data_IF_980001344875
#
_entry.id   IF_980001344875
#
_cell.length_a   1.000
_cell.length_b   1.000
_cell.length_c   1.000
_cell.angle_alpha   90.00
_cell.angle_beta   90.00
_cell.angle_gamma   90.00
#
_symmetry.space_group_name_H-M   'P 1'
#
loop_
_entity.id
_entity.type
_entity.pdbx_description
1 polymer ?
#
# COMPACT_ATOMS: atom_id res chain seq x y z
N UNK A 1 59.86 -18.04 -47.82
CA UNK A 1 59.45 -18.90 -47.32
C UNK A 1 57.62 -19.05 -46.50
N UNK A 2 56.84 -19.41 -46.94
CA UNK A 2 55.45 -19.09 -46.51
C UNK A 2 55.33 -20.09 -44.76
N UNK A 3 54.45 -19.24 -43.63
CA UNK A 3 54.43 -20.15 -42.40
C UNK A 3 53.20 -21.13 -42.94
N UNK A 4 53.79 -22.46 -42.07
CA UNK A 4 52.22 -23.22 -42.62
C UNK A 4 51.38 -22.96 -41.16
N UNK A 5 49.99 -22.61 -42.04
CA UNK A 5 49.22 -22.61 -41.68
C UNK A 5 48.03 -24.03 -41.87
N UNK A 6 47.30 -24.42 -41.30
CA UNK A 6 46.11 -24.80 -41.22
C UNK A 6 44.97 -24.79 -40.17
N UNK A 7 43.95 -24.81 -40.79
CA UNK A 7 42.82 -24.84 -40.88
C UNK A 7 41.82 -25.57 -39.76
N UNK A 8 41.72 -25.05 -38.27
CA UNK A 8 41.37 -26.08 -37.56
C UNK A 8 40.39 -26.52 -37.62
N UNK A 9 39.69 -27.84 -37.04
CA UNK A 9 38.02 -28.11 -37.68
C UNK A 9 37.22 -27.78 -36.06
N UNK A 10 38.05 -27.14 -34.89
CA UNK A 10 37.28 -26.64 -34.09
C UNK A 10 36.36 -25.44 -34.38
N UNK A 11 37.00 -24.70 -35.53
CA UNK A 11 36.69 -23.43 -35.38
C UNK A 11 35.29 -23.68 -36.86
N UNK A 12 35.39 -24.77 -37.77
CA UNK A 12 34.51 -25.10 -38.45
C UNK A 12 33.08 -25.83 -37.54
N UNK A 13 33.01 -26.38 -36.60
CA UNK A 13 32.45 -27.36 -35.90
C UNK A 13 32.55 -27.67 -34.87
N UNK A 14 31.89 -27.23 -33.73
CA UNK A 14 31.95 -27.32 -32.56
C UNK A 14 30.32 -27.16 -31.71
N UNK A 15 30.04 -28.40 -31.14
CA UNK A 15 28.65 -28.88 -30.96
C UNK A 15 28.97 -28.23 -29.30
N UNK A 16 27.61 -27.46 -28.65
CA UNK A 16 27.28 -28.03 -27.12
C UNK A 16 27.86 -28.84 -26.24
N UNK A 17 28.67 -28.82 -25.28
CA UNK A 17 28.74 -30.03 -24.18
C UNK A 17 27.25 -30.42 -23.78
N UNK A 18 26.99 -31.32 -23.71
CA UNK A 18 26.05 -32.30 -23.52
C UNK A 18 25.55 -31.92 -21.62
N UNK A 19 24.51 -31.32 -21.98
CA UNK A 19 23.68 -30.98 -20.30
C UNK A 19 23.24 -31.94 -19.31
N UNK A 20 23.66 -31.52 -18.56
CA UNK A 20 23.05 -32.17 -17.31
C UNK A 20 21.75 -32.53 -16.76
N UNK A 21 21.15 -33.83 -17.51
CA UNK A 21 19.98 -34.48 -16.76
C UNK A 21 19.63 -33.66 -15.11
N UNK A 22 18.89 -33.17 -14.55
CA UNK A 22 18.44 -32.93 -13.38
C UNK A 22 19.81 -31.99 -12.37
N UNK A 23 20.96 -31.27 -12.73
CA UNK A 23 22.00 -31.12 -12.65
C UNK A 23 22.90 -32.38 -11.87
N UNK A 24 22.73 -33.52 -12.28
CA UNK A 24 23.03 -34.76 -11.84
C UNK A 24 24.55 -34.80 -12.92
N UNK A 25 25.96 -35.55 -12.53
CA UNK A 25 27.19 -35.87 -13.18
C UNK A 25 26.95 -37.40 -13.67
N UNK A 26 26.38 -37.95 -14.50
CA UNK A 26 26.50 -39.32 -14.03
C UNK A 26 27.43 -40.06 -13.00
N UNK A 27 28.92 -39.90 -13.65
CA UNK A 27 30.32 -40.27 -13.29
C UNK A 27 30.66 -39.56 -11.98
N UNK A 28 29.84 -39.34 -11.00
CA UNK A 28 30.36 -38.17 -9.82
C UNK A 28 31.11 -38.53 -9.04
N UNK A 29 30.02 -40.15 -8.17
CA UNK A 29 30.35 -41.00 -7.39
C UNK A 29 31.79 -42.08 -7.88
N UNK A 30 31.98 -41.87 -8.95
CA UNK A 30 33.10 -42.95 -9.57
C UNK A 30 34.26 -42.47 -9.44
N UNK A 31 33.89 -40.95 -10.08
CA UNK A 31 36.03 -40.16 -10.40
C UNK A 31 36.48 -39.42 -9.18
N UNK A 32 37.11 -39.79 -8.95
CA UNK A 32 38.01 -38.68 -8.28
C UNK A 32 37.47 -37.24 -8.22
N UNK A 33 37.82 -36.87 -6.93
CA UNK A 33 37.63 -35.26 -6.66
C UNK A 33 39.34 -34.43 -7.24
N UNK A 34 39.62 -34.21 -8.60
CA UNK A 34 40.56 -33.65 -8.81
C UNK A 34 40.23 -32.14 -9.64
N UNK A 35 40.59 -31.34 -9.49
CA UNK A 35 40.45 -29.77 -10.07
C UNK A 35 40.67 -30.32 -11.86
N UNK A 36 39.26 -29.72 -12.64
CA UNK A 36 38.98 -29.94 -13.97
C UNK A 36 39.95 -29.21 -14.63
N UNK A 37 40.85 -30.05 -15.74
CA UNK A 37 42.22 -29.91 -16.30
C UNK A 37 43.55 -30.50 -15.96
N UNK A 38 43.90 -30.27 -14.72
CA UNK A 38 44.90 -31.46 -14.65
C UNK A 38 44.76 -32.58 -15.09
N UNK A 39 43.89 -33.88 -14.63
CA UNK A 39 43.94 -35.22 -15.53
C UNK A 39 44.20 -34.67 -17.29
N UNK A 40 43.38 -33.38 -17.83
CA UNK A 40 43.42 -33.57 -19.06
C UNK A 40 44.86 -32.51 -19.31
N UNK A 41 45.95 -32.08 -18.91
CA UNK A 41 46.97 -31.80 -19.09
C UNK A 41 46.80 -30.20 -19.67
N UNK A 42 45.36 -29.89 -19.29
CA UNK A 42 45.33 -28.09 -19.13
C UNK A 42 46.04 -27.13 -17.72
N UNK A 43 46.64 -27.35 -17.87
CA UNK A 43 47.90 -26.15 -16.57
C UNK A 43 48.13 -24.62 -16.87
N UNK A 44 48.09 -23.76 -15.91
CA UNK A 44 48.27 -22.69 -16.69
C UNK A 44 48.87 -22.36 -15.00
N UNK A 45 50.33 -21.50 -15.05
CA UNK A 45 50.75 -20.38 -13.90
C UNK A 45 50.74 -19.39 -13.37
N UNK A 46 49.63 -18.50 -13.98
CA UNK A 46 48.77 -17.70 -14.34
C UNK A 46 47.58 -17.13 -15.17
N UNK A 47 46.42 -16.99 -14.95
CA UNK A 47 45.92 -16.65 -15.93
C UNK A 47 45.12 -15.16 -15.78
N UNK A 48 45.21 -14.40 -17.09
CA UNK A 48 44.97 -13.19 -17.05
C UNK A 48 43.54 -13.02 -18.04
N UNK A 49 42.43 -12.44 -17.13
CA UNK A 49 40.91 -12.74 -18.21
C UNK A 49 41.26 -10.74 -18.54
N UNK A 50 40.71 -10.75 -19.68
CA UNK A 50 41.01 -9.48 -19.95
C UNK A 50 39.44 -8.63 -19.67
N UNK A 51 38.85 -9.44 -19.15
CA UNK A 51 37.15 -8.34 -18.73
C UNK A 51 37.13 -7.91 -17.46
N UNK A 52 38.62 -8.66 -16.76
CA UNK A 52 38.89 -7.67 -15.47
C UNK A 52 38.59 -6.04 -15.58
N UNK A 53 38.20 -5.58 -14.70
CA UNK A 53 37.84 -3.95 -14.63
C UNK A 53 39.88 -3.34 -14.66
N UNK A 54 40.52 -4.32 -14.08
CA UNK A 54 41.82 -3.61 -13.96
C UNK A 54 42.70 -4.05 -15.28
N UNK A 55 42.32 -4.60 -16.01
CA UNK A 55 42.71 -4.64 -17.58
C UNK A 55 42.02 -3.87 -18.60
N UNK A 56 41.50 -3.66 -18.46
CA UNK A 56 40.40 -2.55 -19.63
C UNK A 56 41.10 -1.69 -20.26
N UNK A 57 41.91 -0.84 -19.56
CA UNK A 57 43.27 -0.16 -20.16
C UNK A 57 43.64 -0.66 -21.35
N UNK A 58 44.43 -1.91 -21.01
CA UNK A 58 45.26 -3.30 -21.45
C UNK A 58 43.83 -3.76 -22.90
N UNK A 59 43.06 -4.06 -22.55
CA UNK A 59 41.72 -4.18 -23.60
C UNK A 59 41.72 -3.63 -24.61
N UNK A 60 41.26 -2.18 -23.77
CA UNK A 60 40.99 -0.86 -25.15
C UNK A 60 42.16 -0.92 -25.86
N UNK A 61 43.15 -0.72 -25.69
CA UNK A 61 44.30 -0.60 -26.69
C UNK A 61 44.66 -2.04 -27.48
N UNK A 62 44.32 -2.93 -26.79
CA UNK A 62 44.15 -4.10 -28.10
C UNK A 62 43.42 -3.94 -29.10
N UNK A 63 42.27 -3.36 -29.11
CA UNK A 63 41.02 -2.99 -29.89
C UNK A 63 41.89 -1.87 -31.05
N UNK A 64 40.94 -2.33 -32.10
CA UNK A 64 41.48 -1.42 -33.32
C UNK A 64 40.57 -0.27 -33.26
N UNK A 65 41.44 1.19 -33.60
CA UNK A 65 40.70 2.48 -33.08
C UNK A 65 39.45 2.55 -34.52
N UNK A 66 39.37 1.87 -35.38
CA UNK A 66 38.07 1.96 -35.94
C UNK A 66 36.72 1.43 -35.64
N UNK A 67 36.86 0.57 -34.78
CA UNK A 67 35.66 0.11 -33.83
C UNK A 67 35.16 0.63 -32.93
N UNK A 68 34.46 1.33 -33.09
CA UNK A 68 33.43 2.70 -32.20
C UNK A 68 32.46 1.89 -31.43
N UNK A 69 32.64 2.46 -29.69
CA UNK A 69 31.32 1.98 -29.54
C UNK A 69 30.56 2.99 -28.71
N UNK A 70 29.23 2.90 -29.38
CA UNK A 70 27.97 4.01 -28.89
C UNK A 70 27.87 3.48 -27.85
N UNK A 71 26.62 4.67 -27.45
CA UNK A 71 26.34 3.93 -25.85
C UNK A 71 27.63 4.70 -24.68
N UNK A 72 28.10 4.79 -24.45
CA UNK A 72 29.48 5.28 -23.47
C UNK A 72 28.38 5.97 -22.41
N UNK A 73 28.18 7.04 -22.23
CA UNK A 73 27.75 7.97 -21.10
C UNK A 73 25.98 7.97 -21.19
N UNK A 74 25.55 7.16 -21.93
CA UNK A 74 24.02 7.32 -21.97
C UNK A 74 23.53 5.89 -22.81
N UNK A 75 22.41 5.47 -22.49
CA UNK A 75 21.81 4.35 -23.24
C UNK A 75 20.52 4.52 -23.83
N UNK A 76 20.15 3.83 -24.48
CA UNK A 76 18.71 3.81 -25.31
C UNK A 76 17.54 3.11 -24.35
N UNK A 77 17.68 2.57 -23.50
CA UNK A 77 16.55 1.79 -22.61
C UNK A 77 16.78 2.99 -21.76
N UNK A 78 15.47 3.38 -20.66
CA UNK A 78 15.36 4.11 -19.59
C UNK A 78 15.75 3.19 -18.31
N UNK A 79 17.13 3.31 -17.50
CA UNK A 79 17.34 2.21 -16.66
C UNK A 79 17.04 2.70 -15.19
N UNK A 80 15.74 3.36 -14.98
CA UNK A 80 15.44 3.60 -13.82
C UNK A 80 13.62 3.17 -13.91
N UNK A 81 13.80 1.91 -14.47
CA UNK A 81 12.76 1.20 -14.66
C UNK A 81 13.02 -0.21 -13.60
N UNK A 82 12.33 -0.19 -12.85
CA UNK A 82 12.69 -1.42 -11.90
C UNK A 82 12.53 -2.56 -12.37
N UNK A 83 13.38 -3.43 -12.81
CA UNK A 83 13.56 -4.88 -13.63
C UNK A 83 13.86 -5.71 -12.78
N UNK A 84 13.67 -7.43 -13.29
CA UNK A 84 14.11 -8.31 -12.60
C UNK A 84 15.38 -8.87 -12.96
N UNK A 85 16.28 -8.76 -11.80
CA UNK A 85 17.67 -9.88 -11.85
C UNK A 85 17.60 -11.00 -12.92
N UNK A 86 19.00 -11.08 -13.72
CA UNK A 86 18.99 -12.35 -14.42
C UNK A 86 18.69 -13.80 -13.26
N UNK A 87 18.30 -15.47 -13.58
CA UNK A 87 18.14 -15.84 -13.37
C UNK A 87 19.12 -16.68 -12.22
N UNK A 88 20.30 -16.74 -12.65
CA UNK A 88 21.24 -17.44 -12.03
C UNK A 88 21.73 -15.98 -10.93
N UNK A 89 21.43 -15.04 -11.14
CA UNK A 89 21.77 -13.73 -10.01
C UNK A 89 20.60 -14.04 -8.66
N UNK A 90 19.41 -14.17 -9.25
CA UNK A 90 18.64 -14.19 -8.20
C UNK A 90 18.69 -15.37 -7.29
N UNK A 91 19.49 -16.82 -8.29
CA UNK A 91 19.71 -17.84 -7.15
C UNK A 91 20.73 -18.02 -6.40
N UNK A 92 22.16 -16.90 -6.80
CA UNK A 92 23.28 -16.38 -5.89
C UNK A 92 22.58 -15.65 -4.42
N UNK A 93 21.67 -15.11 -4.54
CA UNK A 93 21.16 -14.48 -4.02
C UNK A 93 20.37 -14.71 -2.61
N UNK A 94 19.21 -15.91 -3.57
CA UNK A 94 18.48 -16.71 -2.20
C UNK A 94 19.63 -17.77 -1.72
N UNK A 95 20.86 -18.13 -2.58
CA UNK A 95 21.79 -19.28 -1.73
C UNK A 95 22.34 -18.28 -0.38
N UNK A 96 22.67 -16.98 -0.75
CA UNK A 96 23.70 -16.37 -0.04
C UNK A 96 22.95 -15.83 1.32
N UNK A 97 21.33 -15.44 0.87
CA UNK A 97 20.75 -14.72 1.68
C UNK A 97 19.30 -15.84 2.34
N UNK A 98 19.81 -16.93 2.71
CA UNK A 98 18.75 -18.02 3.13
C UNK A 98 17.82 -17.45 3.82
N UNK A 99 18.29 -16.61 4.64
CA UNK A 99 17.89 -16.42 6.67
C UNK A 99 16.64 -15.36 6.24
N UNK A 100 16.48 -15.07 4.71
CA UNK A 100 15.20 -13.75 4.66
C UNK A 100 14.30 -14.22 4.48
N UNK A 101 14.36 -15.72 4.83
CA UNK A 101 12.58 -16.55 4.68
C UNK A 101 11.93 -16.12 5.82
N UNK A 102 10.67 -16.30 5.63
CA UNK A 102 10.21 -15.82 7.34
C UNK A 102 10.15 -17.54 7.85
N UNK A 103 10.03 -17.17 8.96
CA UNK A 103 9.95 -18.15 10.15
C UNK A 103 11.17 -19.06 10.17
N UNK A 104 12.15 -18.60 9.60
CA UNK A 104 13.85 -19.09 9.33
C UNK A 104 14.31 -19.23 10.90
N UNK A 105 13.98 -18.79 11.43
CA UNK A 105 14.42 -18.49 13.29
C UNK A 105 14.32 -19.60 13.87
N UNK A 106 14.54 -20.81 14.64
CA UNK A 106 14.62 -21.82 15.17
C UNK A 106 13.57 -21.24 16.37
N UNK A 107 12.37 -22.42 16.61
CA UNK A 107 11.74 -21.82 17.56
C UNK A 107 11.42 -22.96 18.61
N UNK A 108 11.32 -23.27 19.80
CA UNK A 108 12.69 -22.41 20.90
C UNK A 108 13.55 -22.33 20.48
N UNK A 109 14.17 -21.28 21.43
CA UNK A 109 16.05 -21.04 20.79
C UNK A 109 16.59 -21.29 22.27
N UNK A 110 17.19 -22.31 22.24
CA UNK A 110 18.52 -22.72 23.29
C UNK A 110 19.72 -22.49 23.31
N UNK A 111 20.31 -21.65 22.71
CA UNK A 111 21.54 -21.53 22.81
C UNK A 111 22.04 -20.34 22.90
N UNK A 112 23.09 -20.23 24.36
CA UNK A 112 23.17 -18.91 24.58
C UNK A 112 24.35 -18.42 24.95
N UNK A 113 25.25 -17.77 25.30
CA UNK A 113 26.51 -16.93 25.24
C UNK A 113 26.83 -17.71 26.75
N UNK A 114 28.14 -18.45 27.36
CA UNK A 114 28.50 -18.99 27.70
C UNK A 114 27.85 -20.58 27.94
N UNK A 115 27.24 -21.50 27.14
CA UNK A 115 26.81 -22.68 27.11
C UNK A 115 28.60 -23.51 26.78
N UNK A 116 28.53 -24.48 28.11
CA UNK A 116 29.30 -25.53 26.59
C UNK A 116 28.73 -26.48 26.19
N UNK A 117 29.21 -26.55 25.24
CA UNK A 117 28.39 -27.18 23.36
C UNK A 117 29.56 -28.47 22.85
N UNK A 118 29.58 -29.07 22.26
CA UNK A 118 29.93 -30.05 21.42
C UNK A 118 29.50 -30.19 19.95
N UNK A 119 30.36 -30.53 19.42
CA UNK A 119 30.23 -30.07 17.76
C UNK A 119 29.79 -32.14 17.44
N UNK A 120 28.60 -32.51 16.75
CA UNK A 120 28.32 -33.68 16.56
C UNK A 120 28.49 -34.25 15.30
N UNK A 121 28.52 -32.58 14.04
CA UNK A 121 28.55 -33.54 12.46
C UNK A 121 29.66 -32.21 12.00
N UNK A 122 30.20 -32.51 11.24
CA UNK A 122 31.35 -31.70 10.45
C UNK A 122 32.77 -31.55 10.54
N UNK A 123 33.71 -31.02 10.84
CA UNK A 123 34.70 -30.45 10.39
C UNK A 123 34.85 -29.96 12.59
N UNK A 124 35.95 -30.86 12.84
CA UNK A 124 35.79 -30.75 14.51
C UNK A 124 34.92 -31.93 15.56
N UNK A 125 34.44 -33.00 14.65
CA UNK A 125 33.70 -33.44 15.33
C UNK A 125 34.44 -34.08 17.20
N UNK A 126 33.57 -33.87 17.99
CA UNK A 126 33.89 -34.41 19.41
C UNK A 126 34.81 -33.05 20.10
N UNK A 127 34.68 -32.01 19.69
CA UNK A 127 35.22 -31.05 20.03
C UNK A 127 34.35 -30.04 20.97
N UNK A 128 34.88 -29.55 22.07
CA UNK A 128 33.61 -29.15 23.30
C UNK A 128 34.38 -27.64 22.95
N UNK A 129 33.82 -26.61 23.46
CA UNK A 129 34.05 -25.14 23.99
C UNK A 129 32.70 -24.59 24.29
N UNK A 130 32.97 -23.33 24.84
CA UNK A 130 31.75 -22.24 25.50
C UNK A 130 31.20 -21.49 23.72
N UNK A 131 30.02 -21.16 24.38
CA UNK A 131 29.78 -20.55 23.27
C UNK A 131 30.04 -19.39 23.21
N UNK A 132 31.01 -18.21 22.17
CA UNK A 132 31.28 -16.75 22.96
C UNK A 132 30.21 -15.81 22.52
N UNK A 133 29.41 -16.45 21.35
CA UNK A 133 28.31 -15.19 20.61
C UNK A 133 27.68 -15.51 19.73
N UNK A 134 26.22 -15.22 19.50
CA UNK A 134 25.14 -16.07 19.21
C UNK A 134 24.76 -15.18 18.09
N UNK A 135 24.44 -15.65 16.70
CA UNK A 135 24.06 -14.98 15.44
C UNK A 135 22.60 -15.79 15.39
N UNK A 136 21.32 -15.17 16.07
CA UNK A 136 19.96 -15.41 16.13
C UNK A 136 19.61 -16.00 14.99
N UNK A 137 19.78 -14.87 14.07
CA UNK A 137 18.86 -14.83 12.91
C UNK A 137 19.19 -15.40 11.73
N UNK A 138 20.66 -15.87 12.04
CA UNK A 138 21.30 -16.54 11.42
C UNK A 138 21.42 -18.17 11.28
N UNK A 139 20.65 -18.27 12.44
CA UNK A 139 20.69 -19.87 13.20
C UNK A 139 22.39 -20.06 13.48
N UNK A 140 23.01 -19.42 13.83
CA UNK A 140 24.73 -19.93 13.83
C UNK A 140 25.12 -19.34 15.03
N UNK A 141 25.99 -20.13 16.02
CA UNK A 141 26.91 -19.69 16.84
C UNK A 141 28.36 -19.70 16.91
N UNK A 142 29.28 -18.90 17.72
CA UNK A 142 30.60 -18.72 17.36
C UNK A 142 31.11 -19.62 18.83
N UNK A 143 31.86 -20.75 18.75
CA UNK A 143 32.54 -21.59 19.61
C UNK A 143 34.08 -21.48 19.25
N UNK A 144 33.96 -21.37 20.98
CA UNK A 144 35.96 -21.27 21.65
C UNK A 144 36.80 -21.85 21.16
N UNK A 145 37.75 -21.68 19.82
CA UNK A 145 38.73 -22.65 19.60
C UNK A 145 37.91 -23.73 18.50
N UNK A 146 36.65 -23.65 17.97
CA UNK A 146 35.99 -24.54 17.16
C UNK A 146 36.51 -23.51 15.59
N UNK A 147 35.89 -24.19 14.54
CA UNK A 147 36.44 -23.62 13.22
C UNK A 147 37.29 -22.48 12.96
N UNK A 148 38.23 -22.21 13.56
CA UNK A 148 39.23 -21.02 13.27
C UNK A 148 39.97 -20.78 11.70
N UNK A 149 39.42 -19.94 11.32
CA UNK A 149 39.86 -19.88 10.18
C UNK A 149 40.98 -18.13 10.07
N UNK A 150 41.48 -18.00 9.52
CA UNK A 150 42.43 -16.98 8.65
C UNK A 150 41.38 -15.78 8.45
N UNK A 151 41.65 -14.33 9.01
CA UNK A 151 40.84 -13.30 8.66
C UNK A 151 41.82 -12.50 8.28
N UNK A 152 41.25 -12.53 6.34
CA UNK A 152 42.74 -11.14 5.83
C UNK A 152 42.09 -9.96 5.69
N UNK A 153 42.42 -8.83 6.75
CA UNK A 153 42.57 -7.37 6.69
C UNK A 153 43.01 -6.67 5.93
N UNK A 154 42.64 -6.05 4.99
CA UNK A 154 43.39 -5.47 3.50
C UNK A 154 43.98 -4.37 4.15
N UNK A 155 44.89 -4.49 3.48
CA UNK A 155 46.08 -2.90 3.60
C UNK A 155 45.46 -1.99 3.64
N UNK A 156 45.78 -0.73 4.37
CA UNK A 156 44.91 0.68 3.97
C UNK A 156 46.40 1.12 3.88
N UNK A 157 46.65 3.00 3.83
CA UNK A 157 47.51 3.50 3.51
C UNK A 157 48.66 3.69 4.82
N UNK A 158 48.00 3.46 5.73
CA UNK A 158 48.56 3.52 7.04
C UNK A 158 49.07 2.36 7.78
N UNK A 159 48.16 0.87 7.23
CA UNK A 159 48.44 -0.33 7.80
C UNK A 159 48.83 -1.03 6.75
N UNK A 160 49.60 -2.09 7.15
CA UNK A 160 49.70 -3.17 6.21
C UNK A 160 48.78 -4.57 5.84
N UNK A 161 48.77 -5.21 4.90
CA UNK A 161 47.97 -6.37 5.14
C UNK A 161 48.24 -6.98 6.49
N UNK A 162 46.87 -7.45 7.01
CA UNK A 162 47.00 -8.29 8.55
C UNK A 162 46.32 -9.56 8.11
N UNK A 163 46.82 -10.82 8.73
CA UNK A 163 46.02 -11.76 8.65
C UNK A 163 46.01 -12.54 10.62
N UNK A 164 44.50 -12.24 10.43
CA UNK A 164 44.56 -13.01 11.91
C UNK A 164 43.47 -13.75 12.09
N UNK A 165 43.61 -14.94 13.24
CA UNK A 165 42.95 -16.11 13.44
C UNK A 165 41.50 -15.43 14.14
N UNK A 166 40.21 -15.52 13.60
CA UNK A 166 39.38 -15.86 14.71
C UNK A 166 38.03 -17.50 14.25
N UNK A 167 37.60 -17.82 15.34
CA UNK A 167 36.15 -18.34 15.54
C UNK A 167 35.38 -17.67 14.26
N UNK A 168 34.82 -18.81 13.38
CA UNK A 168 33.83 -18.46 12.47
C UNK A 168 32.46 -19.15 12.84
N UNK A 169 31.23 -18.48 12.58
CA UNK A 169 30.04 -19.05 13.01
C UNK A 169 30.01 -20.45 12.52
N UNK A 170 29.12 -21.34 13.14
CA UNK A 170 29.09 -22.58 13.17
C UNK A 170 27.37 -22.69 13.25
N UNK A 171 27.04 -23.67 11.84
CA UNK A 171 25.31 -23.89 12.06
C UNK A 171 24.84 -24.75 13.65
N UNK A 172 23.82 -24.34 14.12
CA UNK A 172 23.25 -24.49 15.80
C UNK A 172 22.90 -26.31 14.88
N UNK A 173 22.61 -26.48 13.86
CA UNK A 173 22.32 -27.76 13.90
C UNK A 173 22.72 -29.04 14.25
N UNK A 174 24.20 -28.98 14.26
CA UNK A 174 25.88 -29.09 14.48
C UNK A 174 26.65 -29.59 15.75
N UNK A 175 25.26 -28.86 16.32
CA UNK A 175 26.25 -28.47 18.07
C UNK A 175 25.14 -28.70 18.87
N UNK A 176 25.92 -29.27 19.84
CA UNK A 176 24.78 -29.93 21.14
C UNK A 176 24.97 -29.74 22.46
N UNK A 177 24.26 -29.42 23.82
CA UNK A 177 24.63 -29.09 24.62
C UNK A 177 25.26 -29.87 25.39
N UNK A 178 26.74 -30.00 26.41
CA UNK A 178 26.84 -30.70 27.64
C UNK A 178 26.02 -30.32 28.34
N UNK A 179 25.56 -31.64 29.40
CA UNK A 179 25.43 -30.86 30.59
C UNK A 179 26.62 -30.97 31.68
N UNK A 180 26.31 -29.75 32.49
CA UNK A 180 27.29 -29.76 33.11
C UNK A 180 27.56 -30.02 34.52
N UNK A 181 26.01 -31.17 34.70
CA UNK A 181 26.74 -32.43 35.94
C UNK A 181 27.09 -33.92 35.19
N UNK A 182 26.68 -34.35 34.11
CA UNK A 182 27.33 -35.24 33.39
C UNK A 182 28.20 -35.56 32.63
N UNK A 183 28.62 -34.13 31.94
CA UNK A 183 29.64 -34.17 31.36
C UNK A 183 29.33 -34.74 30.15
N UNK A 184 28.23 -34.82 29.75
CA UNK A 184 27.72 -35.63 28.38
C UNK A 184 27.02 -35.11 27.87
N UNK A 185 26.75 -35.24 26.53
CA UNK A 185 25.44 -34.66 25.66
C UNK A 185 24.17 -34.78 26.70
N UNK A 186 23.33 -33.56 26.42
CA UNK A 186 21.77 -33.57 26.41
C UNK A 186 21.49 -33.17 25.88
N UNK A 187 20.18 -33.53 26.08
CA UNK A 187 18.76 -32.88 24.86
C UNK A 187 18.15 -31.72 26.22
N UNK A 188 17.85 -30.33 25.48
CA UNK A 188 17.46 -29.42 26.00
C UNK A 188 16.13 -29.58 25.51
N UNK A 189 15.12 -28.67 26.90
CA UNK A 189 13.68 -28.21 26.25
C UNK A 189 14.09 -27.34 27.34
N UNK A 190 12.53 -26.22 27.27
CA UNK A 190 12.63 -24.60 27.37
C UNK A 190 10.97 -25.43 28.65
N UNK A 191 11.23 -24.67 29.94
CA UNK A 191 10.56 -24.83 30.41
C UNK A 191 10.24 -23.35 31.30
N UNK A 192 9.15 -23.10 31.73
CA UNK A 192 8.57 -22.32 32.61
C UNK A 192 8.34 -22.45 33.77
N UNK A 193 9.22 -22.11 34.83
CA UNK A 193 9.32 -22.03 36.04
C UNK A 193 9.04 -20.41 36.89
N UNK A 194 8.16 -20.14 37.94
CA UNK A 194 7.89 -19.38 39.19
C UNK A 194 9.58 -19.24 39.86
N UNK A 195 10.02 -17.76 39.55
CA UNK A 195 10.70 -17.74 40.66
C UNK A 195 10.34 -17.47 41.85
N UNK A 196 11.01 -17.59 42.91
CA UNK A 196 11.01 -17.69 44.63
C UNK A 196 11.20 -16.40 45.07
N UNK A 197 12.12 -15.41 44.25
CA UNK A 197 11.99 -14.25 44.57
C UNK A 197 11.60 -13.26 44.08
N UNK A 198 11.35 -13.38 42.48
CA UNK A 198 10.48 -11.92 41.74
C UNK A 198 8.94 -12.42 41.82
N UNK A 199 8.58 -13.87 41.80
CA UNK A 199 7.26 -14.37 41.78
C UNK A 199 7.02 -14.22 40.09
N UNK A 200 8.04 -13.86 39.35
CA UNK A 200 7.84 -13.98 37.89
C UNK A 200 7.71 -15.01 37.48
N UNK A 201 7.00 -15.46 36.02
CA UNK A 201 6.99 -16.94 35.34
C UNK A 201 8.54 -16.16 34.58
N UNK A 202 9.22 -17.08 34.59
CA UNK A 202 10.82 -17.05 33.94
C UNK A 202 11.32 -18.50 32.60
N UNK A 203 11.59 -18.22 31.83
CA UNK A 203 11.68 -19.31 31.03
C UNK A 203 13.43 -19.69 31.43
N UNK A 204 13.33 -20.93 31.31
CA UNK A 204 14.56 -21.81 31.66
C UNK A 204 14.69 -23.48 31.15
N UNK A 205 16.26 -23.37 30.66
CA UNK A 205 16.40 -24.30 30.03
C UNK A 205 16.45 -25.77 31.00
N UNK A 206 16.10 -26.98 30.76
CA UNK A 206 16.32 -28.05 31.69
C UNK A 206 16.80 -29.14 30.70
N UNK A 207 17.83 -29.61 31.30
CA UNK A 207 18.52 -30.94 30.86
C UNK A 207 17.50 -32.54 30.98
N UNK A 208 17.32 -32.57 30.31
CA UNK A 208 15.94 -34.07 30.13
C UNK A 208 17.13 -35.30 30.78
N UNK A 209 17.95 -35.69 30.63
CA UNK A 209 18.64 -36.52 31.54
C UNK A 209 19.01 -36.61 33.25
N UNK A 210 19.62 -35.30 33.56
CA UNK A 210 19.64 -35.10 34.36
C UNK A 210 18.90 -33.89 35.41
N UNK A 211 18.01 -33.82 34.93
CA UNK A 211 16.54 -32.82 35.40
C UNK A 211 17.77 -31.29 35.75
N UNK A 212 18.76 -31.02 35.38
CA UNK A 212 19.41 -29.49 35.50
C UNK A 212 18.52 -28.60 34.75
N UNK A 213 18.42 -27.30 35.59
CA UNK A 213 17.67 -26.16 35.16
C UNK A 213 19.17 -25.54 34.96
N UNK A 214 19.03 -24.91 34.03
CA UNK A 214 19.73 -23.97 33.01
C UNK A 214 19.16 -22.48 33.11
N UNK A 215 19.63 -21.43 33.37
CA UNK A 215 19.19 -20.26 33.63
C UNK A 215 19.43 -19.34 32.13
N UNK A 216 18.52 -18.68 31.23
CA UNK A 216 19.15 -17.48 30.53
C UNK A 216 19.73 -16.71 30.64
N UNK A 217 21.12 -16.75 30.04
CA UNK A 217 22.09 -15.33 30.78
C UNK A 217 21.24 -14.10 30.37
N UNK A 218 21.43 -13.32 31.39
CA UNK A 218 21.09 -11.66 30.49
C UNK A 218 22.04 -11.48 29.17
N UNK A 219 21.40 -10.62 28.65
CA UNK A 219 21.91 -9.97 27.44
C UNK A 219 23.02 -8.94 27.86
N UNK A 220 24.17 -9.34 28.14
CA UNK A 220 25.21 -8.12 28.00
C UNK A 220 25.02 -7.13 26.89
N UNK A 221 24.30 -6.61 27.26
CA UNK A 221 24.53 -5.05 26.25
C UNK A 221 25.92 -3.92 26.91
N UNK A 222 26.90 -4.23 26.16
CA UNK A 222 27.85 -2.69 26.46
C UNK A 222 26.80 -1.53 26.46
N UNK A 223 26.52 -0.96 27.05
CA UNK A 223 25.73 0.17 27.56
C UNK A 223 26.40 0.79 26.55
N UNK A 224 26.38 1.44 25.23
CA UNK A 224 27.13 2.34 24.33
C UNK A 224 26.50 3.65 25.38
N UNK A 225 27.33 4.49 25.66
CA UNK A 225 27.33 5.63 26.74
C UNK A 225 26.87 6.65 25.56
N UNK A 226 25.27 7.38 25.73
CA UNK A 226 24.75 8.61 25.19
C UNK A 226 26.08 9.88 25.22
N UNK A 227 24.98 10.50 24.68
CA UNK A 227 25.79 12.08 24.48
C UNK A 227 24.96 12.84 25.58
N UNK A 228 25.74 13.06 26.57
CA UNK A 228 25.03 13.96 27.66
C UNK A 228 24.67 14.99 27.52
N UNK A 229 24.91 15.86 26.47
CA UNK A 229 24.37 17.08 26.04
C UNK A 229 22.96 16.92 25.69
N UNK A 230 22.57 16.14 24.99
CA UNK A 230 21.68 15.73 24.09
C UNK A 230 20.63 14.76 24.89
N UNK A 231 21.10 13.64 25.94
CA UNK A 231 20.57 13.20 26.61
C UNK A 231 19.58 13.58 27.82
N UNK A 232 18.21 13.36 28.05
CA UNK A 232 18.05 13.97 29.72
C UNK A 232 17.83 13.00 30.73
N UNK A 233 18.49 13.94 31.59
CA UNK A 233 18.56 12.77 33.09
C UNK A 233 17.12 12.64 33.29
N UNK A 234 17.57 10.90 33.53
CA UNK A 234 16.43 10.31 34.41
C UNK A 234 15.43 10.80 34.89
N UNK A 235 15.75 11.62 35.76
CA UNK A 235 14.94 12.69 36.93
C UNK A 235 14.14 13.79 36.18
N UNK A 236 14.60 14.29 35.06
CA UNK A 236 13.48 15.08 34.36
C UNK A 236 13.00 14.34 33.27
N UNK A 237 13.11 13.07 33.03
CA UNK A 237 12.33 12.29 31.78
C UNK A 237 11.04 11.91 32.51
N UNK A 238 11.80 11.28 34.03
CA UNK A 238 10.32 10.25 34.63
C UNK A 238 9.50 11.57 35.29
N UNK A 239 9.87 12.63 35.06
CA UNK A 239 8.74 13.64 36.18
C UNK A 239 7.70 13.58 35.77
N UNK A 240 6.33 13.17 35.90
CA UNK A 240 5.37 12.64 35.59
C UNK A 240 4.26 14.43 35.81
N UNK A 241 3.94 15.22 34.65
CA UNK A 241 3.67 16.14 34.27
C UNK A 241 2.72 16.45 34.19
N UNK A 242 2.28 15.41 33.37
CA UNK A 242 0.61 15.18 32.45
C UNK A 242 -0.52 14.77 33.59
N UNK A 243 -0.80 15.98 33.75
CA UNK A 243 -2.66 16.43 34.31
C UNK A 243 -3.63 15.96 33.32
N UNK A 244 -3.98 14.80 33.17
CA UNK A 244 -5.38 14.29 32.34
C UNK A 244 -6.22 14.99 32.04
N UNK A 245 -7.32 15.62 33.84
CA UNK A 245 -7.81 16.51 33.86
C UNK A 245 -8.13 17.82 33.01
N UNK A 246 -7.56 18.48 33.23
CA UNK A 246 -7.29 19.59 32.50
C UNK A 246 -6.72 19.53 31.00
N UNK A 247 -6.18 18.84 30.15
CA UNK A 247 -5.69 18.94 28.98
C UNK A 247 -6.95 18.48 28.42
N UNK A 248 -7.39 17.21 28.91
CA UNK A 248 -9.11 16.29 28.18
C UNK A 248 -9.88 17.71 28.42
N UNK A 249 -10.17 18.05 29.69
CA UNK A 249 -11.22 19.47 29.47
C UNK A 249 -10.99 20.49 28.05
N UNK A 250 -9.99 20.42 27.60
CA UNK A 250 -9.55 21.84 26.97
C UNK A 250 -9.88 21.13 25.15
N UNK A 251 -9.61 19.75 24.88
CA UNK A 251 -9.72 19.07 24.15
C UNK A 251 -11.07 18.44 24.26
N UNK A 252 -11.78 18.27 24.62
CA UNK A 252 -13.06 17.76 25.03
C UNK A 252 -14.08 18.94 24.49
N UNK A 253 -13.70 20.31 24.93
CA UNK A 253 -14.18 21.70 24.81
C UNK A 253 -13.99 22.14 23.08
N UNK A 254 -12.59 21.86 22.99
CA UNK A 254 -12.61 22.38 21.17
C UNK A 254 -13.11 21.41 20.11
N UNK A 255 -13.64 20.35 20.76
CA UNK A 255 -13.65 19.26 19.89
C UNK A 255 -15.45 19.42 19.64
N UNK A 256 -16.15 19.54 21.03
CA UNK A 256 -17.06 20.29 20.82
C UNK A 256 -17.91 21.49 20.33
N UNK A 257 -17.26 22.12 20.21
CA UNK A 257 -17.64 23.26 20.08
C UNK A 257 -17.52 23.34 17.83
N UNK A 258 -16.81 22.25 17.64
CA UNK A 258 -16.32 21.78 16.06
C UNK A 258 -17.61 21.60 15.77
N UNK A 259 -18.12 20.15 16.50
CA UNK A 259 -19.17 19.87 16.35
C UNK A 259 -20.58 20.41 16.55
N UNK A 260 -20.92 21.36 17.58
CA UNK A 260 -21.64 23.11 17.62
C UNK A 260 -21.74 23.31 16.16
N UNK A 261 -20.08 23.45 15.83
CA UNK A 261 -20.44 24.65 14.68
C UNK A 261 -20.67 23.79 13.19
N UNK A 262 -20.70 22.72 13.31
CA UNK A 262 -21.25 21.91 12.13
C UNK A 262 -22.39 21.67 12.33
N UNK A 263 -22.97 21.62 12.86
CA UNK A 263 -24.38 21.79 13.62
C UNK A 263 -25.43 22.72 13.24
N UNK A 264 -24.64 24.18 13.86
CA UNK A 264 -25.32 25.09 13.39
C UNK A 264 -25.48 25.41 11.84
N UNK A 265 -24.23 25.29 10.97
CA UNK A 265 -24.14 25.53 9.48
C UNK A 265 -24.99 24.70 9.60
N UNK A 266 -25.46 23.31 9.54
CA UNK A 266 -26.13 22.46 9.27
C UNK A 266 -27.44 22.71 9.42
N UNK A 267 -28.03 23.31 10.79
CA UNK A 267 -29.34 23.95 10.19
C UNK A 267 -29.81 25.35 9.75
N UNK A 268 -28.57 26.08 9.69
CA UNK A 268 -28.64 27.27 8.63
C UNK A 268 -29.04 26.24 7.85
N UNK A 269 -28.50 25.51 6.66
CA UNK A 269 -28.93 24.98 5.64
C UNK A 269 -30.20 24.58 5.61
N UNK A 270 -30.26 23.57 6.67
CA UNK A 270 -32.10 23.23 6.78
C UNK A 270 -32.90 24.90 7.00
N UNK A 271 -32.24 25.91 7.48
CA UNK A 271 -33.64 26.80 7.68
C UNK A 271 -33.67 27.56 6.07
N UNK A 272 -32.64 27.74 5.29
CA UNK A 272 -32.61 28.17 3.80
C UNK A 272 -33.29 27.25 3.05
N UNK A 273 -33.40 26.46 3.03
CA UNK A 273 -34.80 25.65 2.50
C UNK A 273 -35.73 25.55 3.00
N UNK A 274 -36.24 25.54 4.04
CA UNK A 274 -37.88 25.73 4.52
C UNK A 274 -37.91 26.88 4.23
N UNK A 275 -37.47 27.97 4.55
CA UNK A 275 -37.75 29.11 5.02
C UNK A 275 -38.75 29.57 3.61
N UNK A 276 -38.14 29.74 2.59
CA UNK A 276 -38.94 30.02 1.01
C UNK A 276 -40.35 29.22 0.62
N UNK A 277 -40.49 27.86 1.71
CA UNK A 277 -41.95 27.22 1.77
C UNK A 277 -42.67 27.74 2.61
N UNK A 278 -42.34 28.31 3.70
CA UNK A 278 -42.78 28.72 4.80
C UNK A 278 -43.28 30.34 4.45
N UNK A 279 -43.12 30.67 3.57
CA UNK A 279 -43.14 31.93 3.07
C UNK A 279 -44.25 32.12 2.17
N UNK A 280 -44.02 30.99 1.43
CA UNK A 280 -44.96 30.80 0.59
C UNK A 280 -46.39 30.07 0.85
N UNK A 281 -45.80 29.15 1.63
CA UNK A 281 -47.17 28.75 2.68
C UNK A 281 -47.96 30.39 3.09
N UNK A 282 -47.68 31.05 3.54
CA UNK A 282 -47.67 32.18 4.47
C UNK A 282 -48.76 33.39 3.27
N UNK A 283 -47.95 33.58 2.07
CA UNK A 283 -48.52 34.14 1.26
C UNK A 283 -50.16 33.55 0.12
N UNK A 284 -49.89 32.19 0.06
CA UNK A 284 -50.70 31.56 0.09
C UNK A 284 -52.10 31.65 1.00
N UNK A 285 -51.82 31.69 2.00
CA UNK A 285 -52.65 31.44 3.15
C UNK A 285 -53.24 33.20 2.88
N UNK A 286 -52.57 34.28 3.24
CA UNK A 286 -53.15 35.18 2.75
C UNK A 286 -53.62 35.67 1.67
N UNK A 287 -53.25 34.77 0.43
CA UNK A 287 -54.57 34.77 -1.11
C UNK A 287 -56.26 34.29 -0.69
N UNK A 288 -55.70 32.87 -0.23
CA UNK A 288 -56.71 32.17 0.38
C UNK A 288 -57.26 33.22 1.21
N UNK A 289 -57.40 33.71 2.02
CA UNK A 289 -58.17 34.81 2.77
C UNK A 289 -58.60 36.43 1.59
N UNK A 290 -57.97 36.76 1.06
CA UNK A 290 -58.64 37.67 -0.05
C UNK A 290 -59.23 36.90 -0.73
N UNK A 291 -59.45 36.05 -1.02
CA UNK A 291 -60.09 35.04 -2.40
C UNK A 291 -61.49 34.67 -1.56
N UNK A 292 -61.47 34.16 -0.13
CA UNK A 292 -62.86 34.09 0.55
C UNK A 292 -63.57 35.32 1.14
N UNK A 293 -62.89 36.74 1.37
CA UNK A 293 -63.07 38.10 1.27
C UNK A 293 -64.21 38.05 -0.57
N UNK A 294 -63.78 38.39 -1.12
CA UNK A 294 -63.94 38.34 -2.60
C UNK A 294 -64.70 37.46 -2.73
N UNK A 295 -65.04 36.22 -2.57
CA UNK A 295 -66.12 35.40 -2.56
C UNK A 295 -66.94 35.52 -2.01
N UNK A 296 -67.22 36.17 -0.73
CA UNK A 296 -68.27 36.81 0.10
C UNK A 296 -68.69 37.79 -0.28
N UNK A 297 -68.26 38.88 -0.72
CA UNK A 297 -68.72 39.90 -1.58
C UNK A 297 -69.13 39.77 -2.63
N UNK A 298 -68.84 39.14 -3.53
CA UNK A 298 -69.45 38.34 -4.91
C UNK A 298 -70.50 37.83 -4.70
N UNK A 299 -70.96 37.04 -3.80
CA UNK A 299 -72.07 36.10 -2.94
C UNK A 299 -73.39 37.00 -2.38
N UNK A 300 -72.47 38.15 -1.70
CA UNK A 300 -73.37 39.26 -1.00
C UNK A 300 -74.23 39.85 -2.42
N UNK A 301 -73.27 40.25 -3.44
CA UNK A 301 -73.83 41.18 -4.15
C UNK A 301 -74.61 40.43 -5.03
N UNK A 302 -74.37 39.38 -5.17
CA UNK A 302 -75.52 38.55 -6.17
C UNK A 302 -76.78 38.31 -5.10
N UNK A 303 -76.67 37.91 -3.72
CA UNK A 303 -77.76 37.99 -2.99
C UNK A 303 -78.51 39.40 -2.76
N UNK A 304 -78.05 40.43 -3.02
CA UNK A 304 -78.54 42.09 -3.10
C UNK A 304 -79.40 42.02 -4.01
N UNK A 305 -78.79 42.02 -5.44
CA UNK A 305 -79.75 41.75 -6.82
C UNK A 305 -80.64 40.63 -6.50
N UNK A 306 -80.67 40.07 -5.96
CA UNK A 306 -81.58 38.43 -6.19
C UNK A 306 -82.80 38.92 -4.91
N UNK A 307 -82.58 39.87 -4.30
CA UNK A 307 -83.82 40.55 -2.74
C UNK A 307 -84.56 41.56 -4.13
N UNK A 308 -86.14 40.63 -4.42
CA UNK A 308 -87.23 41.62 -4.95
C UNK A 308 -87.55 42.35 -4.00
N UNK A 309 -87.32 43.68 -4.38
CA UNK A 309 -87.93 44.92 -3.59
C UNK A 309 -87.91 45.59 -2.76
N UNK A 310 -86.43 45.87 -2.50
CA UNK A 310 -85.46 46.84 -2.16
C UNK A 310 -84.57 47.64 -3.03
N UNK A 311 -85.12 48.57 -3.47
CA UNK A 311 -84.42 49.45 -4.46
C UNK A 311 -83.24 49.88 -4.05
N UNK A 312 -81.99 49.67 -4.41
CA UNK A 312 -80.65 50.60 -4.16
C UNK A 312 -80.60 51.67 -4.18
N UNK A 313 -80.12 52.33 -3.33
CA UNK A 313 -79.99 53.78 -2.94
C UNK A 313 -79.67 54.85 -4.68
N UNK A 314 -79.98 55.45 -5.28
CA UNK A 314 -79.96 56.17 -6.13
C UNK A 314 -78.04 56.14 -6.70
N UNK A 315 -77.57 56.64 -5.60
CA UNK A 315 -76.01 56.79 -6.19
C UNK A 315 -75.36 55.50 -6.35
N UNK A 316 -75.57 54.61 -5.95
CA UNK A 316 -75.27 52.74 -6.19
C UNK A 316 -75.41 53.32 -7.73
N UNK A 317 -76.94 52.90 -7.84
CA UNK A 317 -77.41 52.67 -9.47
C UNK A 317 -76.63 53.73 -10.42
N UNK A 318 -76.09 54.53 -10.17
CA UNK A 318 -75.62 55.51 -11.01
C UNK A 318 -74.27 55.08 -11.34
N UNK A 319 -73.43 54.39 -10.26
CA UNK A 319 -72.02 53.98 -9.83
C UNK A 319 -72.14 52.31 -10.71
N UNK A 320 -73.28 51.96 -10.38
CA UNK A 320 -73.22 50.63 -11.07
C UNK A 320 -73.65 50.50 -12.73
N UNK A 321 -74.35 51.43 -13.17
CA UNK A 321 -74.92 51.44 -14.52
C UNK A 321 -73.77 51.43 -15.28
N UNK A 322 -72.40 52.04 -15.62
CA UNK A 322 -71.25 52.30 -16.27
C UNK A 322 -70.60 50.85 -16.45
N UNK A 323 -70.65 50.03 -15.11
CA UNK A 323 -69.77 48.86 -15.05
C UNK A 323 -70.62 47.82 -15.75
N UNK A 324 -72.12 47.81 -15.97
CA UNK A 324 -72.87 47.18 -16.72
C UNK A 324 -73.03 47.01 -17.92
N UNK A 325 -72.87 48.47 -18.36
CA UNK A 325 -72.24 48.43 -19.83
C UNK A 325 -71.51 48.41 -19.78
N UNK A 326 -70.22 48.95 -19.43
CA UNK A 326 -68.83 48.00 -19.71
C UNK A 326 -68.72 46.68 -19.93
N UNK A 327 -69.50 45.92 -19.02
CA UNK A 327 -69.38 44.24 -18.75
C UNK A 327 -69.91 44.03 -19.99
N UNK A 328 -71.05 44.68 -20.82
CA UNK A 328 -71.78 44.23 -21.53
C UNK A 328 -71.08 44.22 -22.66
N UNK A 329 -70.17 45.51 -23.34
CA UNK A 329 -69.46 46.04 -24.56
C UNK A 329 -68.31 45.06 -24.06
N UNK A 330 -67.84 44.37 -23.14
CA UNK A 330 -66.40 43.38 -23.09
C UNK A 330 -67.14 42.29 -23.57
N UNK A 331 -68.39 41.57 -23.32
CA UNK A 331 -69.01 40.41 -23.17
C UNK A 331 -69.34 40.16 -24.91
N UNK A 332 -69.94 41.56 -25.46
CA UNK A 332 -69.76 41.54 -26.68
C UNK A 332 -69.03 41.56 -27.72
N UNK A 333 -67.96 42.39 -27.36
CA UNK A 333 -66.59 42.39 -27.55
C UNK A 333 -65.91 40.85 -27.88
N UNK A 334 -65.91 40.13 -26.82
CA UNK A 334 -65.14 38.55 -26.69
C UNK A 334 -66.50 37.67 -27.10
N UNK A 335 -68.01 37.68 -27.68
CA UNK A 335 -68.42 36.73 -28.69
C UNK A 335 -68.35 37.38 -29.61
N UNK A 336 -67.99 38.80 -30.30
CA UNK A 336 -67.52 39.05 -31.55
C UNK A 336 -66.17 38.74 -32.10
N UNK A 337 -65.24 38.36 -30.91
CA UNK A 337 -63.70 37.63 -31.31
C UNK A 337 -64.34 36.26 -31.13
N UNK A 338 -65.00 35.46 -30.21
CA UNK A 338 -65.14 34.31 -31.00
C UNK A 338 -65.92 33.85 -31.65
N UNK A 339 -67.12 34.35 -31.89
CA UNK A 339 -67.54 34.50 -33.71
C UNK A 339 -66.74 34.53 -34.80
N UNK A 340 -65.58 35.61 -34.54
CA UNK A 340 -64.53 36.06 -35.19
C UNK A 340 -63.89 34.38 -35.87
N UNK A 341 -63.34 34.28 -34.44
CA UNK A 341 -62.70 32.68 -34.65
C UNK A 341 -63.01 31.54 -35.08
N UNK A 342 -64.60 31.16 -34.45
CA UNK A 342 -65.42 30.48 -35.01
C UNK A 342 -65.74 30.66 -36.66
N UNK A 343 -65.93 31.67 -37.12
CA UNK A 343 -65.93 31.82 -38.50
C UNK A 343 -64.34 31.75 -39.54
N UNK A 344 -63.25 32.19 -38.55
CA UNK A 344 -62.16 31.90 -39.00
C UNK A 344 -62.05 30.37 -39.14
N UNK A 345 -62.22 29.29 -38.03
CA UNK A 345 -62.22 27.93 -37.94
C UNK A 345 -62.96 27.05 -39.10
N UNK A 346 -64.36 27.44 -39.06
CA UNK A 346 -64.90 27.28 -39.80
C UNK A 346 -64.61 27.46 -41.64
N UNK A 347 -63.75 28.55 -41.92
CA UNK A 347 -63.38 28.88 -43.39
C UNK A 347 -61.81 28.02 -43.45
N UNK A 348 -61.26 27.91 -42.30
CA UNK A 348 -60.34 27.06 -42.19
C UNK A 348 -60.57 25.81 -42.45
N UNK A 349 -61.58 25.01 -41.99
CA UNK A 349 -62.15 23.53 -41.80
C UNK A 349 -62.70 23.28 -43.76
N UNK A 350 -62.79 24.36 -44.33
CA UNK A 350 -62.97 24.71 -45.72
C UNK A 350 -62.04 24.36 -46.64
N UNK A 351 -60.97 24.83 -46.26
CA UNK A 351 -58.90 24.95 -46.81
C UNK A 351 -58.42 23.52 -46.35
N UNK A 352 -58.98 22.64 -45.00
CA UNK A 352 -57.48 22.17 -44.59
C UNK A 352 -58.61 20.19 -44.81
N UNK A 353 -59.35 20.56 -45.57
CA UNK A 353 -60.08 19.18 -46.56
C UNK A 353 -58.33 18.17 -47.45
N UNK A 354 -57.13 19.30 -47.45
CA UNK A 354 -56.48 18.38 -48.70
C UNK A 354 -55.03 18.36 -48.09
N UNK A 355 -54.77 18.72 -46.38
CA UNK A 355 -53.23 18.36 -45.87
C UNK A 355 -53.02 17.54 -44.92
N UNK A 356 -54.19 16.84 -44.18
CA UNK A 356 -53.77 16.13 -42.94
C UNK A 356 -53.59 14.68 -43.18
N UNK A 357 -53.20 14.48 -43.96
CA UNK A 357 -51.63 13.41 -44.34
C UNK A 357 -50.46 12.94 -44.62
N UNK A 358 -49.82 14.33 -43.81
CA UNK A 358 -48.27 14.80 -44.43
C UNK A 358 -47.64 14.92 -42.81
N UNK A 359 -48.13 15.09 -41.77
CA UNK A 359 -47.49 15.79 -40.23
C UNK A 359 -47.39 14.46 -39.37
N UNK A 360 -48.39 13.13 -39.35
CA UNK A 360 -47.79 12.09 -38.61
C UNK A 360 -46.36 11.23 -38.51
N UNK A 361 -45.75 11.82 -39.35
CA UNK A 361 -44.30 10.55 -39.44
C UNK A 361 -43.46 11.39 -38.97
N UNK A 362 -43.15 12.70 -38.49
CA UNK A 362 -42.16 13.85 -37.62
C UNK A 362 -41.85 13.04 -36.51
N UNK A 363 -43.10 13.12 -35.80
CA UNK A 363 -42.45 13.14 -34.13
C UNK A 363 -42.57 11.58 -33.53
N UNK A 364 -42.08 10.65 -33.98
CA UNK A 364 -41.34 9.63 -33.04
C UNK A 364 -40.05 9.76 -33.61
N UNK A 365 -39.39 10.15 -32.93
CA UNK A 365 -37.60 10.00 -33.49
C UNK A 365 -36.97 10.70 -32.39
N UNK A 366 -37.27 11.00 -31.47
CA UNK A 366 -36.20 11.75 -30.31
C UNK A 366 -36.51 11.49 -28.67
N UNK A 367 -36.37 10.08 -28.63
CA UNK A 367 -36.54 9.74 -27.28
C UNK A 367 -35.41 7.97 -26.52
N UNK A 368 -34.19 8.28 -27.68
CA UNK A 368 -33.55 7.04 -27.08
C UNK A 368 -32.06 7.17 -26.93
N UNK A 369 -31.58 8.03 -26.70
CA UNK A 369 -30.40 8.76 -26.22
C UNK A 369 -29.43 9.47 -24.84
N UNK A 370 -30.37 9.37 -23.74
CA UNK A 370 -30.09 10.11 -22.08
C UNK A 370 -29.88 8.94 -21.26
N UNK A 371 -29.66 8.00 -21.50
CA UNK A 371 -29.55 6.97 -20.05
C UNK A 371 -28.22 6.53 -19.78
N UNK A 372 -27.42 7.03 -20.50
CA UNK A 372 -25.70 5.69 -20.12
C UNK A 372 -24.40 6.19 -19.04
N UNK A 373 -25.15 7.45 -18.40
CA UNK A 373 -23.91 8.61 -17.66
C UNK A 373 -23.84 8.54 -16.09
N UNK A 374 -24.46 7.47 -15.34
CA UNK A 374 -24.83 7.42 -14.06
C UNK A 374 -23.91 6.76 -13.12
N UNK A 375 -23.15 6.12 -13.64
CA UNK A 375 -22.27 4.48 -12.94
C UNK A 375 -21.58 4.76 -12.54
N UNK A 376 -20.26 5.56 -12.91
CA UNK A 376 -18.79 5.86 -12.41
C UNK A 376 -18.80 6.64 -10.72
N UNK A 377 -19.54 6.93 -10.44
CA UNK A 377 -19.35 7.50 -9.17
C UNK A 377 -18.96 7.24 -7.75
N UNK A 378 -19.30 5.77 -7.25
CA UNK A 378 -19.27 5.65 -5.91
C UNK A 378 -18.09 4.24 -5.88
N UNK A 379 -17.02 4.47 -5.73
CA UNK A 379 -15.72 3.89 -5.38
C UNK A 379 -14.18 4.70 -4.82
N UNK A 380 -14.26 5.19 -3.61
CA UNK A 380 -13.02 5.22 -3.02
C UNK A 380 -12.84 5.67 -1.39
#
# INVERSE_FOLDING_TARGET
>A
MYARFRTRSKFYKRPERALRAYNVSPNMLRRPKVKPGLLRGVHSDETVDLRDRERLDMLESIRHPKERDFYQDHTYHNQWISRDLERHQKMQLSARYRYFAPDYVITPWIWYPGDVVEVVSGEGVGQRGAIIAVTKYKNEIIVQNINVQDVVIPASETRPEQVVQREHPISVVRVRHVDPSTEQLCNLEVVKVRNKETGALEEKRMSLESGVLLPIPPLDSSMEVGDPLKDTPIQDSDEATYDREAEMAVLVQRRLHAMEDHFVRSLQNSYEFHEPLRAQNAKDMRAFQSGVVDAASAALAEKLIRVDGTALPAWWQDAIAPHVESIKAEMLATAEEEAAKAAAATTAAAADGETLATEMEQENGFMDEEEEEEEEGMQT
#
